data_IF_958353836275
#
_entry.id   IF_958353836275
#
_cell.length_a   1.000
_cell.length_b   1.000
_cell.length_c   1.000
_cell.angle_alpha   90.00
_cell.angle_beta   90.00
_cell.angle_gamma   90.00
#
_symmetry.space_group_name_H-M   'P 1'
#
loop_
_entity.id
_entity.type
_entity.pdbx_description
1 polymer ?
#
# COMPACT_ATOMS: atom_id res chain seq x y z
N UNK A 1 4.34 67.29 -10.92
CA UNK A 1 4.32 68.50 -9.99
C UNK A 1 2.19 68.77 -10.70
N UNK A 2 1.62 69.46 -9.62
CA UNK A 2 0.57 69.59 -9.38
C UNK A 2 -0.43 68.51 -9.11
N UNK A 3 -1.67 67.98 -8.71
CA UNK A 3 -2.15 68.75 -7.35
C UNK A 3 -2.87 68.13 -6.52
N UNK A 4 -3.01 68.35 -5.06
CA UNK A 4 -4.17 69.10 -4.16
C UNK A 4 -4.87 68.24 -3.95
N UNK A 5 -5.81 67.75 -2.81
CA UNK A 5 -6.92 67.47 -2.48
C UNK A 5 -7.98 66.62 -2.95
N UNK A 6 -9.30 65.90 -1.98
CA UNK A 6 -9.72 65.96 -1.18
C UNK A 6 -10.12 65.14 -0.32
N UNK A 7 -10.68 64.56 0.37
CA UNK A 7 -10.94 63.65 1.13
C UNK A 7 -12.30 63.98 1.58
N UNK A 8 -13.13 63.10 1.47
CA UNK A 8 -14.81 63.18 1.91
C UNK A 8 -15.05 61.51 2.22
N UNK A 9 -15.76 61.64 3.23
CA UNK A 9 -16.79 60.30 3.84
C UNK A 9 -17.98 60.57 4.04
N UNK A 10 -19.24 60.08 3.63
CA UNK A 10 -20.58 59.85 3.94
C UNK A 10 -21.03 58.60 3.56
N UNK A 11 -22.43 58.15 3.56
CA UNK A 11 -23.08 57.96 4.47
C UNK A 11 -24.61 57.02 4.54
N UNK A 12 -24.64 56.62 5.43
CA UNK A 12 -25.48 55.55 6.21
C UNK A 12 -26.76 54.89 5.46
N UNK A 13 -27.23 53.82 6.23
CA UNK A 13 -28.44 52.72 6.24
C UNK A 13 -29.65 53.77 5.68
N UNK A 14 -30.56 52.88 5.19
CA UNK A 14 -32.02 53.01 5.55
C UNK A 14 -32.53 51.52 5.19
N UNK A 15 -33.82 51.46 5.70
CA UNK A 15 -34.63 50.28 5.10
C UNK A 15 -35.83 50.69 5.30
N UNK A 16 -36.87 50.23 4.75
CA UNK A 16 -38.48 50.83 4.29
C UNK A 16 -39.03 49.13 4.82
N UNK A 17 -40.56 49.78 5.13
CA UNK A 17 -41.76 48.55 5.32
C UNK A 17 -42.56 48.64 4.65
N UNK A 18 -43.75 47.86 3.91
CA UNK A 18 -44.89 47.58 4.68
C UNK A 18 -45.85 47.01 3.79
N UNK A 19 -46.73 45.73 4.11
CA UNK A 19 -47.80 46.34 5.38
C UNK A 19 -49.03 45.04 5.17
N UNK A 20 -49.33 43.83 6.17
CA UNK A 20 -50.49 43.55 6.56
C UNK A 20 -51.17 42.87 5.58
N UNK A 21 -51.99 41.33 5.94
CA UNK A 21 -53.62 41.36 6.21
C UNK A 21 -53.16 40.08 7.11
N UNK A 22 -53.88 39.85 7.86
CA UNK A 22 -54.17 38.63 8.77
C UNK A 22 -55.82 38.08 8.77
N UNK A 23 -56.34 36.80 8.84
CA UNK A 23 -56.00 36.39 10.33
C UNK A 23 -56.37 34.65 10.16
N UNK A 24 -56.08 33.94 11.34
CA UNK A 24 -56.76 32.98 11.80
C UNK A 24 -56.58 31.22 11.23
N UNK A 25 -56.13 30.50 11.92
CA UNK A 25 -57.03 28.99 11.59
C UNK A 25 -55.85 27.87 11.59
N UNK A 26 -56.03 26.90 12.65
CA UNK A 26 -55.79 25.57 13.43
C UNK A 26 -55.09 24.81 12.25
N UNK A 27 -54.29 24.03 13.58
CA UNK A 27 -55.06 22.23 13.20
C UNK A 27 -53.91 21.15 12.77
N UNK A 28 -52.68 20.54 12.70
CA UNK A 28 -53.01 19.52 12.29
C UNK A 28 -52.67 18.18 11.41
N UNK A 29 -52.00 17.50 11.20
CA UNK A 29 -51.45 16.37 10.72
C UNK A 29 -52.04 16.19 9.11
N UNK A 30 -51.52 15.73 8.51
CA UNK A 30 -51.68 14.49 7.14
C UNK A 30 -50.61 14.63 6.28
N UNK A 31 -49.57 13.96 6.24
CA UNK A 31 -49.74 12.55 5.48
C UNK A 31 -49.66 12.38 3.61
N UNK A 32 -48.22 11.75 3.61
CA UNK A 32 -47.96 11.05 2.10
C UNK A 32 -48.20 12.10 0.81
N UNK A 33 -47.95 12.92 0.24
CA UNK A 33 -47.40 12.12 -1.11
C UNK A 33 -46.04 12.76 -1.44
N UNK A 34 -45.71 11.80 -2.84
CA UNK A 34 -44.68 11.52 -3.62
C UNK A 34 -44.65 12.74 -5.07
N UNK A 35 -43.52 13.09 -5.68
CA UNK A 35 -43.48 13.82 -6.92
C UNK A 35 -42.99 14.60 -7.38
N UNK A 36 -41.76 15.26 -7.71
CA UNK A 36 -41.36 15.51 -9.31
C UNK A 36 -40.24 15.97 -9.45
N UNK A 37 -39.29 14.86 -10.19
CA UNK A 37 -38.80 14.62 -11.69
C UNK A 37 -38.34 16.92 -11.94
N UNK A 38 -37.11 16.33 -12.12
CA UNK A 38 -36.34 16.56 -13.31
C UNK A 38 -34.75 15.90 -13.55
N UNK A 39 -34.39 15.39 -14.33
CA UNK A 39 -32.99 15.52 -14.82
C UNK A 39 -32.34 15.93 -14.71
N UNK A 40 -30.76 15.25 -14.47
CA UNK A 40 -29.30 15.42 -14.84
C UNK A 40 -28.64 14.20 -15.11
N UNK A 41 -28.43 13.79 -16.39
CA UNK A 41 -28.15 12.55 -16.65
C UNK A 41 -26.49 12.54 -16.88
N UNK A 42 -25.95 12.00 -15.78
CA UNK A 42 -24.41 11.94 -16.02
C UNK A 42 -24.02 11.55 -16.91
N UNK A 43 -22.93 11.37 -17.96
CA UNK A 43 -22.31 10.28 -19.06
C UNK A 43 -21.66 9.23 -18.63
N UNK A 44 -22.19 8.45 -18.83
CA UNK A 44 -21.14 6.54 -18.51
C UNK A 44 -19.91 6.81 -19.59
N UNK A 45 -18.73 7.04 -19.42
CA UNK A 45 -17.46 6.72 -19.91
C UNK A 45 -16.94 5.27 -19.39
N UNK A 46 -17.80 4.43 -19.71
CA UNK A 46 -16.73 2.89 -19.44
C UNK A 46 -16.19 2.31 -21.07
N UNK A 47 -14.83 2.63 -20.42
CA UNK A 47 -14.11 2.67 -21.98
C UNK A 47 -13.91 1.01 -21.80
N UNK A 48 -14.61 0.54 -22.59
CA UNK A 48 -14.25 -1.08 -23.28
C UNK A 48 -12.94 -2.15 -23.04
N UNK A 49 -13.43 -2.82 -22.01
CA UNK A 49 -12.70 -4.18 -22.00
C UNK A 49 -12.67 -4.95 -23.29
N UNK A 50 -11.38 -5.58 -23.71
CA UNK A 50 -11.20 -6.21 -25.00
C UNK A 50 -11.41 -7.47 -24.11
N UNK A 51 -12.61 -8.41 -25.04
CA UNK A 51 -13.12 -9.64 -24.89
C UNK A 51 -12.04 -10.86 -25.12
N UNK A 52 -11.86 -11.57 -24.61
CA UNK A 52 -10.75 -12.63 -25.26
C UNK A 52 -11.64 -13.87 -25.08
N UNK A 53 -12.44 -14.27 -25.99
CA UNK A 53 -13.62 -15.81 -26.37
C UNK A 53 -12.44 -16.95 -26.56
N UNK A 54 -12.98 -17.80 -24.91
CA UNK A 54 -11.97 -19.19 -25.13
C UNK A 54 -13.63 -19.71 -24.84
N UNK A 55 -14.20 -20.44 -26.23
CA UNK A 55 -14.94 -21.30 -26.25
C UNK A 55 -14.64 -22.89 -25.59
N UNK A 56 -15.40 -23.40 -24.33
CA UNK A 56 -15.39 -24.87 -24.42
C UNK A 56 -15.75 -26.06 -25.32
N UNK A 57 -15.33 -25.91 -26.05
CA UNK A 57 -16.32 -27.22 -27.03
C UNK A 57 -15.20 -28.37 -27.75
N UNK A 58 -14.42 -28.83 -27.43
CA UNK A 58 -14.31 -30.69 -27.57
C UNK A 58 -13.96 -31.06 -26.30
N UNK A 59 -14.14 -32.46 -25.89
CA UNK A 59 -14.11 -33.66 -26.07
C UNK A 59 -15.07 -34.46 -24.60
N UNK A 60 -15.85 -35.13 -25.40
CA UNK A 60 -16.54 -36.37 -24.95
C UNK A 60 -15.81 -37.31 -24.76
N UNK A 61 -15.72 -38.05 -23.67
CA UNK A 61 -14.97 -39.47 -23.95
C UNK A 61 -15.78 -40.21 -22.60
N UNK A 62 -16.29 -41.40 -22.74
CA UNK A 62 -16.87 -42.03 -22.23
C UNK A 62 -15.61 -43.19 -21.46
N UNK A 63 -15.77 -43.57 -20.45
CA UNK A 63 -15.17 -44.98 -19.87
C UNK A 63 -13.65 -44.75 -19.97
N UNK A 64 -12.86 -44.52 -19.16
CA UNK A 64 -11.82 -46.00 -18.61
C UNK A 64 -11.40 -45.66 -16.72
N UNK A 65 -11.55 -47.11 -16.37
CA UNK A 65 -11.20 -47.23 -15.05
C UNK A 65 -9.28 -47.47 -15.22
N UNK A 66 -8.75 -46.57 -13.81
CA UNK A 66 -7.80 -46.89 -13.60
C UNK A 66 -7.47 -46.06 -12.30
N UNK A 67 -7.16 -46.63 -10.88
CA UNK A 67 -7.39 -46.90 -9.78
C UNK A 67 -5.62 -45.56 -10.40
N UNK A 68 -5.30 -44.27 -9.35
CA UNK A 68 -4.02 -44.14 -9.12
C UNK A 68 -4.41 -43.28 -7.34
N UNK A 69 -3.31 -44.07 -6.56
CA UNK A 69 -3.46 -43.41 -5.15
C UNK A 69 -2.49 -42.04 -4.77
N UNK A 70 -2.78 -41.14 -5.51
CA UNK A 70 -1.82 -40.42 -4.99
C UNK A 70 -2.15 -38.52 -5.48
N UNK A 71 -3.58 -38.04 -5.20
CA UNK A 71 -3.58 -36.54 -5.43
C UNK A 71 -4.09 -35.32 -4.24
N UNK A 72 -3.90 -35.85 -2.95
CA UNK A 72 -4.95 -34.80 -2.16
C UNK A 72 -4.21 -33.83 -1.92
N UNK A 73 -3.24 -32.78 -2.51
CA UNK A 73 -2.45 -32.16 -2.41
C UNK A 73 -1.86 -31.06 -3.37
N UNK A 74 -3.22 -31.38 -4.32
CA UNK A 74 -3.22 -30.76 -6.01
C UNK A 74 -3.98 -29.63 -5.67
N UNK A 75 -5.57 -30.33 -5.57
CA UNK A 75 -6.44 -29.71 -5.47
C UNK A 75 -6.70 -28.53 -4.73
N UNK A 76 -6.21 -28.93 -3.48
CA UNK A 76 -6.34 -27.72 -2.53
C UNK A 76 -5.15 -26.23 -2.82
N UNK A 77 -4.26 -26.57 -3.33
CA UNK A 77 -3.52 -25.70 -4.02
C UNK A 77 -4.31 -24.80 -4.81
N UNK A 78 -5.13 -25.10 -5.80
CA UNK A 78 -5.79 -24.82 -6.56
C UNK A 78 -6.46 -23.93 -6.33
N UNK A 79 -7.11 -24.34 -5.11
CA UNK A 79 -8.68 -23.66 -4.28
C UNK A 79 -7.64 -22.75 -3.50
N UNK A 80 -6.58 -22.63 -2.86
CA UNK A 80 -6.12 -21.90 -1.90
C UNK A 80 -5.74 -20.67 -2.95
N UNK A 81 -5.13 -20.76 -3.82
CA UNK A 81 -4.43 -19.60 -4.91
C UNK A 81 -5.68 -19.23 -5.71
N UNK A 82 -6.68 -19.35 -6.21
CA UNK A 82 -8.21 -19.11 -6.29
C UNK A 82 -8.47 -18.15 -5.54
N UNK A 83 -8.56 -18.51 -4.37
CA UNK A 83 -9.32 -17.73 -2.82
C UNK A 83 -8.18 -16.18 -2.42
N UNK A 84 -7.03 -16.62 -2.66
CA UNK A 84 -6.38 -15.76 -2.41
C UNK A 84 -6.19 -14.56 -3.62
N UNK A 85 -6.22 -15.06 -4.78
CA UNK A 85 -6.38 -14.31 -5.89
C UNK A 85 -8.00 -13.53 -5.84
N UNK A 86 -8.62 -14.35 -5.56
CA UNK A 86 -10.47 -13.32 -5.23
C UNK A 86 -9.74 -12.60 -4.14
N UNK A 87 -9.43 -12.55 -2.92
CA UNK A 87 -9.26 -11.99 -2.26
C UNK A 87 -9.09 -10.46 -2.21
N UNK A 88 -7.43 -10.63 -3.25
CA UNK A 88 -6.54 -9.24 -3.59
C UNK A 88 -7.55 -9.09 -4.50
N UNK A 89 -8.76 -9.27 -5.27
CA UNK A 89 -9.62 -8.63 -6.35
C UNK A 89 -10.60 -7.63 -4.97
N UNK A 90 -11.59 -8.43 -4.44
CA UNK A 90 -12.40 -8.25 -3.45
C UNK A 90 -12.26 -7.10 -2.29
N UNK A 91 -11.17 -7.31 -1.37
CA UNK A 91 -10.51 -6.63 -0.65
C UNK A 91 -9.09 -6.38 -0.63
N UNK A 92 -8.46 -5.54 -1.72
CA UNK A 92 -7.15 -6.09 -2.13
C UNK A 92 -6.08 -5.20 -1.32
N UNK A 93 -6.77 -3.77 -0.76
CA UNK A 93 -5.82 -3.21 0.48
C UNK A 93 -5.55 -4.04 1.95
N UNK A 94 -6.97 -4.77 2.12
CA UNK A 94 -6.79 -5.92 3.83
C UNK A 94 -6.11 -7.07 3.17
N UNK A 95 -6.36 -7.49 2.53
CA UNK A 95 -5.31 -8.75 1.93
C UNK A 95 -4.04 -8.37 1.83
N UNK A 96 -3.65 -7.05 0.69
CA UNK A 96 -2.09 -6.81 0.74
C UNK A 96 -1.12 -6.61 2.54
N UNK A 97 -2.14 -6.12 3.50
CA UNK A 97 -1.61 -5.45 4.79
C UNK A 97 -1.58 -6.99 5.17
N UNK A 98 -2.42 -7.40 5.60
CA UNK A 98 -2.50 -9.09 5.93
C UNK A 98 -1.45 -9.72 5.37
N UNK A 99 -0.81 -10.24 4.10
CA UNK A 99 0.22 -11.05 3.72
C UNK A 99 1.65 -9.85 3.64
N UNK A 100 1.87 -8.75 3.76
CA UNK A 100 2.84 -7.97 4.04
C UNK A 100 3.03 -8.22 5.82
N UNK A 101 1.76 -8.05 6.61
CA UNK A 101 2.40 -8.37 7.97
C UNK A 101 2.91 -9.95 8.05
N UNK A 102 2.66 -10.69 7.75
CA UNK A 102 3.14 -11.91 7.86
C UNK A 102 4.16 -12.37 6.93
N UNK A 103 4.56 -11.69 5.60
CA UNK A 103 6.11 -11.61 5.37
C UNK A 103 7.05 -11.04 6.30
N UNK A 104 6.72 -9.84 6.99
CA UNK A 104 7.36 -9.32 7.76
C UNK A 104 7.68 -10.00 9.53
N UNK A 105 6.37 -10.66 9.88
CA UNK A 105 6.85 -11.73 10.85
C UNK A 105 7.76 -12.65 10.56
N UNK A 106 7.77 -13.16 9.31
CA UNK A 106 8.64 -14.18 8.64
C UNK A 106 9.79 -13.92 8.77
N UNK A 107 10.31 -12.41 8.45
CA UNK A 107 11.35 -11.82 7.68
C UNK A 107 12.08 -11.44 9.33
N UNK A 108 11.83 -11.13 10.21
CA UNK A 108 11.87 -10.52 12.19
C UNK A 108 12.18 -11.89 12.41
N UNK A 109 11.27 -13.24 12.52
CA UNK A 109 11.75 -14.70 13.08
C UNK A 109 12.87 -14.88 12.42
N UNK A 110 12.95 -14.90 10.82
CA UNK A 110 14.14 -15.55 10.52
C UNK A 110 15.69 -14.77 11.07
N UNK A 111 15.32 -13.39 10.82
CA UNK A 111 16.48 -12.20 11.25
C UNK A 111 16.88 -12.79 12.73
N UNK A 112 15.73 -12.73 13.59
CA UNK A 112 16.02 -13.59 14.78
C UNK A 112 16.71 -14.79 15.12
N UNK A 113 16.15 -15.44 14.33
CA UNK A 113 17.22 -17.08 14.28
C UNK A 113 18.67 -16.91 13.99
N UNK A 114 18.70 -16.36 12.73
CA UNK A 114 20.04 -16.13 12.23
C UNK A 114 21.13 -14.80 13.34
N UNK A 115 20.27 -14.48 14.11
CA UNK A 115 20.86 -13.29 15.03
C UNK A 115 21.44 -13.84 16.26
N UNK A 116 20.76 -14.99 16.65
CA UNK A 116 20.73 -15.85 18.18
C UNK A 116 22.03 -16.63 17.93
N UNK A 117 23.12 -16.23 19.28
CA UNK A 117 24.33 -17.30 19.23
C UNK A 117 24.21 -18.01 19.94
N UNK A 118 23.26 -18.87 20.73
CA UNK A 118 22.60 -20.13 21.42
C UNK A 118 21.21 -20.62 20.79
N UNK A 119 21.04 -21.53 21.18
CA UNK A 119 19.64 -21.94 20.99
C UNK A 119 18.29 -21.47 22.10
N UNK A 120 19.14 -21.72 23.47
CA UNK A 120 18.42 -20.98 24.35
C UNK A 120 17.90 -19.69 24.47
N UNK A 121 18.83 -18.76 23.79
CA UNK A 121 18.10 -17.31 23.53
C UNK A 121 16.71 -17.30 23.05
N UNK A 122 15.84 -16.19 23.78
CA UNK A 122 14.29 -16.58 23.77
C UNK A 122 14.15 -15.26 22.36
N UNK A 123 13.06 -15.25 21.95
CA UNK A 123 12.44 -14.66 20.54
C UNK A 123 11.99 -13.69 21.38
N UNK A 124 12.14 -12.28 20.78
CA UNK A 124 11.57 -10.75 20.75
C UNK A 124 10.13 -10.94 20.19
N UNK A 125 9.51 -11.25 20.63
CA UNK A 125 8.12 -11.16 20.67
C UNK A 125 7.30 -10.05 20.08
N UNK A 126 8.00 -9.10 20.92
CA UNK A 126 7.70 -7.20 20.61
C UNK A 126 7.96 -6.52 19.58
N UNK A 127 9.12 -7.16 19.49
CA UNK A 127 10.34 -7.03 18.08
C UNK A 127 9.32 -7.46 16.86
N UNK A 128 9.20 -8.78 17.01
CA UNK A 128 8.20 -9.56 15.90
C UNK A 128 6.43 -8.65 15.70
N UNK A 129 5.77 -8.46 16.64
CA UNK A 129 4.83 -7.77 16.81
C UNK A 129 5.12 -6.00 16.35
N UNK A 130 5.72 -5.64 16.64
CA UNK A 130 6.47 -4.15 15.73
C UNK A 130 5.97 -4.19 14.16
N UNK A 131 7.34 -5.30 13.76
CA UNK A 131 7.30 -5.71 12.33
C UNK A 131 6.12 -5.96 11.85
N UNK A 132 5.53 -7.14 12.44
CA UNK A 132 3.83 -7.40 11.84
C UNK A 132 3.30 -5.91 11.76
N UNK A 133 3.48 -5.11 12.95
CA UNK A 133 2.24 -3.76 12.76
C UNK A 133 2.83 -2.89 11.37
N UNK A 134 4.17 -2.88 11.28
CA UNK A 134 4.72 -2.17 10.29
C UNK A 134 4.27 -2.76 8.84
N UNK A 135 3.84 -3.79 8.41
CA UNK A 135 3.63 -4.42 7.39
C UNK A 135 2.35 -4.51 7.32
N UNK A 136 1.41 -4.52 8.50
CA UNK A 136 0.33 -4.64 8.08
C UNK A 136 -0.20 -2.69 8.15
N UNK A 137 0.30 -1.76 8.88
CA UNK A 137 -0.68 -0.45 8.77
C UNK A 137 -0.07 0.39 8.16
N UNK A 138 1.10 0.24 7.88
CA UNK A 138 2.09 1.05 6.89
C UNK A 138 2.77 0.86 5.35
N UNK A 139 3.42 -0.36 5.80
CA UNK A 139 3.93 -0.66 4.33
C UNK A 139 2.94 -1.84 3.15
N UNK A 140 2.02 -2.38 3.68
CA UNK A 140 1.02 -2.95 2.69
C UNK A 140 0.09 -2.18 2.32
N UNK A 141 -0.69 -0.89 2.37
CA UNK A 141 -1.42 -0.18 2.42
C UNK A 141 -0.51 0.70 1.32
N UNK A 142 0.58 1.36 1.97
CA UNK A 142 1.54 2.17 1.41
C UNK A 142 2.04 1.85 -0.09
N UNK A 143 2.46 0.37 -0.38
CA UNK A 143 2.98 -0.46 -1.32
C UNK A 143 1.48 -0.51 -2.68
N UNK A 144 0.48 -0.63 -1.96
CA UNK A 144 -0.76 -0.93 -2.53
C UNK A 144 -1.12 0.40 -3.56
N UNK A 145 -1.18 1.39 -2.85
CA UNK A 145 -0.97 2.96 -3.58
C UNK A 145 0.09 3.17 -4.24
N UNK A 146 1.11 2.77 -3.59
CA UNK A 146 2.31 3.08 -4.60
C UNK A 146 2.43 2.86 -5.98
N UNK A 147 2.25 1.23 -5.98
CA UNK A 147 1.96 0.64 -7.07
C UNK A 147 1.02 0.80 -8.46
N UNK A 148 -0.17 1.29 -7.75
CA UNK A 148 -1.08 1.56 -8.32
C UNK A 148 -0.96 2.99 -8.97
N UNK A 149 -0.16 3.83 -8.66
CA UNK A 149 0.05 5.52 -8.93
C UNK A 149 1.03 4.74 -9.45
N UNK A 150 2.41 4.68 -9.57
CA UNK A 150 2.95 4.13 -10.53
C UNK A 150 2.42 3.52 -11.96
N UNK A 151 1.57 2.50 -12.02
CA UNK A 151 0.84 2.19 -13.17
C UNK A 151 0.37 3.17 -13.84
N UNK A 152 -0.64 4.08 -12.91
CA UNK A 152 -1.61 5.46 -13.81
C UNK A 152 -0.52 6.47 -14.56
N UNK A 153 0.42 6.44 -13.94
CA UNK A 153 1.59 7.89 -14.19
C UNK A 153 2.32 7.17 -15.62
N UNK A 154 2.95 6.08 -15.04
CA UNK A 154 3.68 4.71 -16.35
C UNK A 154 2.88 3.60 -16.64
N UNK A 155 1.94 3.61 -17.89
CA UNK A 155 0.91 2.65 -18.22
C UNK A 155 1.86 1.52 -18.60
N UNK A 156 2.76 2.33 -19.81
CA UNK A 156 3.49 1.40 -20.34
C UNK A 156 4.73 0.16 -19.00
N UNK A 157 5.05 -1.15 -20.28
CA UNK A 157 5.36 -2.26 -19.23
C UNK A 157 6.98 -2.20 -20.22
N UNK A 158 7.69 -1.01 -20.95
CA UNK A 158 8.64 -0.60 -22.07
C UNK A 158 9.44 -0.63 -21.23
N UNK A 159 11.13 -0.37 -21.49
CA UNK A 159 12.56 -0.42 -20.14
C UNK A 159 12.52 0.97 -20.19
N UNK A 160 12.18 2.61 -20.66
CA UNK A 160 11.90 3.31 -20.11
C UNK A 160 10.77 3.57 -19.19
N UNK A 161 9.80 3.08 -19.61
CA UNK A 161 8.99 3.52 -18.38
C UNK A 161 9.09 2.36 -17.25
N UNK A 162 10.09 1.49 -16.89
CA UNK A 162 10.53 0.81 -16.07
C UNK A 162 11.21 1.47 -15.12
N UNK A 163 12.20 1.86 -16.23
CA UNK A 163 13.39 2.85 -15.58
C UNK A 163 12.86 3.99 -14.87
N UNK A 164 12.29 4.98 -15.31
CA UNK A 164 11.42 5.82 -14.88
C UNK A 164 11.30 5.20 -13.33
N UNK A 165 9.98 4.31 -13.04
CA UNK A 165 9.40 3.79 -12.20
C UNK A 165 10.36 3.56 -10.89
N UNK A 166 11.63 2.96 -11.43
CA UNK A 166 12.55 2.33 -10.46
C UNK A 166 13.39 3.94 -9.83
N UNK A 167 13.62 4.66 -11.08
CA UNK A 167 13.75 6.42 -10.45
C UNK A 167 13.27 6.85 -9.18
N UNK A 168 12.28 7.01 -9.44
CA UNK A 168 11.07 7.33 -8.66
C UNK A 168 10.58 6.72 -6.88
N UNK A 169 11.14 5.26 -7.08
CA UNK A 169 11.38 4.51 -6.48
C UNK A 169 12.62 4.65 -5.57
N UNK A 170 14.02 4.64 -5.94
CA UNK A 170 14.75 4.90 -5.36
C UNK A 170 15.26 6.65 -4.61
N UNK A 171 14.46 7.18 -5.88
CA UNK A 171 14.82 9.14 -5.06
C UNK A 171 13.85 9.24 -4.12
N UNK A 172 12.14 8.49 -4.27
CA UNK A 172 11.15 9.18 -3.44
C UNK A 172 10.53 7.97 -2.36
N UNK A 173 10.19 7.17 -3.27
CA UNK A 173 9.82 6.09 -2.82
C UNK A 173 10.36 5.31 -1.08
N UNK A 174 11.72 4.82 -1.70
CA UNK A 174 12.73 4.06 -1.01
C UNK A 174 13.35 5.20 0.15
N UNK A 175 13.47 6.24 0.06
CA UNK A 175 14.12 7.20 1.11
C UNK A 175 13.05 7.21 2.08
N UNK A 176 11.69 7.74 1.56
CA UNK A 176 10.44 8.35 2.45
C UNK A 176 10.40 6.84 3.37
N UNK A 177 10.21 5.63 2.89
CA UNK A 177 9.70 4.51 3.48
C UNK A 177 10.63 3.85 4.38
N UNK A 178 12.26 4.48 4.16
CA UNK A 178 13.30 3.80 5.45
C UNK A 178 13.67 4.75 6.29
N UNK A 179 13.26 6.33 6.45
CA UNK A 179 12.74 6.85 7.37
C UNK A 179 11.42 6.95 8.01
N UNK A 180 10.86 6.84 7.56
CA UNK A 180 9.16 6.18 8.03
C UNK A 180 9.45 5.06 9.06
N UNK A 181 10.42 4.03 8.61
CA UNK A 181 10.20 2.90 9.52
C UNK A 181 11.62 2.71 10.79
N UNK A 182 12.61 3.78 10.83
CA UNK A 182 13.62 3.95 11.33
C UNK A 182 12.78 4.77 12.51
N UNK A 183 12.24 5.88 11.69
CA UNK A 183 11.18 6.89 12.95
C UNK A 183 10.04 6.04 13.78
N UNK A 184 9.47 5.27 13.18
CA UNK A 184 8.50 4.66 13.88
C UNK A 184 9.37 3.28 14.39
N UNK A 185 9.91 2.59 14.38
CA UNK A 185 10.53 1.77 14.95
C UNK A 185 11.10 2.28 16.62
N UNK A 186 11.52 3.44 16.18
CA UNK A 186 12.54 4.13 17.23
C UNK A 186 11.51 4.64 18.11
N UNK A 187 10.59 5.29 17.70
CA UNK A 187 9.04 5.90 18.40
C UNK A 187 8.49 4.44 19.17
N UNK A 188 8.01 3.34 18.64
CA UNK A 188 7.96 2.24 19.44
C UNK A 188 9.08 1.34 20.25
N UNK A 189 9.95 2.03 20.40
CA UNK A 189 11.31 1.32 21.63
C UNK A 189 10.99 2.95 22.65
N UNK A 190 9.85 3.91 22.60
CA UNK A 190 10.17 4.70 23.75
C UNK A 190 11.29 5.90 23.03
N UNK A 191 11.91 6.00 21.54
CA UNK A 191 12.93 6.88 22.17
C UNK A 191 12.18 8.34 21.65
N UNK A 192 13.23 8.92 22.80
CA UNK A 192 12.74 10.32 22.03
C UNK A 192 12.70 11.19 20.53
N UNK A 193 12.59 12.59 20.27
CA UNK A 193 12.52 13.12 19.23
C UNK A 193 14.45 13.67 18.93
N UNK A 194 14.81 13.49 19.78
CA UNK A 194 16.16 13.46 19.92
C UNK A 194 17.08 12.60 19.53
N UNK A 195 16.77 11.44 20.10
CA UNK A 195 17.26 9.96 19.63
C UNK A 195 16.97 9.22 18.52
N UNK A 196 15.34 9.64 17.88
CA UNK A 196 15.27 9.42 16.80
C UNK A 196 15.93 10.08 15.95
N UNK A 197 16.33 11.02 15.94
CA UNK A 197 17.22 12.22 15.00
C UNK A 197 18.54 11.62 14.37
N UNK A 198 19.22 11.40 16.30
CA UNK A 198 20.49 10.52 15.97
C UNK A 198 20.61 9.24 15.28
N UNK A 199 19.75 8.06 15.53
CA UNK A 199 19.81 6.38 14.79
C UNK A 199 19.33 7.33 13.47
N UNK A 200 18.55 8.17 12.84
CA UNK A 200 18.23 8.20 11.44
C UNK A 200 19.63 8.95 10.64
N UNK A 201 20.63 9.88 11.63
CA UNK A 201 21.66 10.42 11.10
C UNK A 201 22.82 9.35 10.72
N UNK A 202 22.62 8.20 12.07
CA UNK A 202 23.78 7.15 11.50
C UNK A 202 23.45 5.69 10.87
N UNK A 203 21.94 5.64 10.20
CA UNK A 203 21.48 4.54 10.13
C UNK A 203 20.32 4.16 8.88
N UNK A 204 20.35 5.73 8.19
CA UNK A 204 19.62 6.31 6.98
C UNK A 204 20.53 6.29 5.86
N UNK A 205 21.61 6.59 5.78
CA UNK A 205 22.65 6.71 4.65
C UNK A 205 23.59 5.51 4.24
N UNK A 206 23.58 4.60 5.57
CA UNK A 206 24.41 3.40 5.28
C UNK A 206 23.05 2.40 4.57
N UNK A 207 21.95 2.55 5.27
CA UNK A 207 20.92 1.60 4.53
C UNK A 207 20.47 2.02 3.11
N UNK A 208 20.29 3.09 2.83
CA UNK A 208 20.27 3.81 1.30
C UNK A 208 21.00 3.32 0.59
N UNK A 209 22.47 3.07 1.18
CA UNK A 209 23.63 3.23 0.04
C UNK A 209 23.77 1.74 -0.02
N UNK A 210 23.97 0.96 0.65
CA UNK A 210 23.43 -0.52 0.63
C UNK A 210 22.30 -0.93 -0.59
N UNK A 211 21.11 -0.14 -0.06
CA UNK A 211 19.60 -0.31 -0.71
C UNK A 211 19.96 0.19 -2.79
N UNK A 212 20.90 0.96 -2.44
CA UNK A 212 21.14 1.59 -4.04
C UNK A 212 21.29 0.38 -5.24
N UNK A 213 21.99 -0.87 -4.62
CA UNK A 213 22.27 -2.34 -5.41
C UNK A 213 21.51 -3.47 -5.67
N UNK A 214 20.76 -3.57 -4.39
CA UNK A 214 19.95 -4.26 -4.07
C UNK A 214 18.31 -3.71 -4.73
N UNK A 215 17.83 -2.96 -4.54
CA UNK A 215 16.48 -2.14 -5.27
C UNK A 215 15.93 -1.92 -6.43
N UNK A 216 16.92 -1.13 -7.41
CA UNK A 216 16.92 -1.01 -8.65
C UNK A 216 16.31 -2.45 -9.33
N UNK A 217 17.53 -3.39 -8.65
CA UNK A 217 16.93 -5.06 -9.56
C UNK A 217 15.86 -5.65 -9.24
N UNK A 218 15.58 -5.43 -8.09
CA UNK A 218 14.45 -5.49 -7.64
C UNK A 218 12.69 -4.73 -8.14
N UNK A 219 12.86 -3.85 -8.47
CA UNK A 219 11.76 -2.96 -8.85
C UNK A 219 12.42 -2.95 -10.46
N UNK A 220 13.22 -3.41 -11.04
CA UNK A 220 13.13 -3.78 -12.37
C UNK A 220 12.13 -5.10 -12.81
N UNK A 221 12.65 -5.93 -11.71
CA UNK A 221 11.58 -7.56 -12.01
C UNK A 221 10.47 -7.00 -12.12
N UNK A 222 10.12 -6.19 -10.64
CA UNK A 222 8.68 -6.01 -10.48
C UNK A 222 7.63 -5.42 -11.35
N UNK A 223 8.61 -4.20 -11.62
CA UNK A 223 8.05 -3.41 -12.95
C UNK A 223 7.96 -3.84 -14.26
N UNK A 224 8.53 -4.66 -14.65
CA UNK A 224 8.73 -5.25 -16.11
C UNK A 224 8.12 -6.62 -16.33
N UNK A 225 8.17 -7.95 -14.88
CA UNK A 225 7.66 -8.66 -15.43
C UNK A 225 6.18 -9.66 -14.48
N UNK A 226 5.73 -8.22 -13.42
CA UNK A 226 4.96 -8.83 -12.79
C UNK A 226 3.63 -7.79 -12.94
N UNK A 227 2.35 -8.75 -12.93
CA UNK A 227 0.94 -7.73 -13.30
C UNK A 227 1.09 -7.28 -11.49
N UNK A 228 0.29 -5.77 -12.03
CA UNK A 228 0.20 -4.37 -10.57
C UNK A 228 -0.40 -5.02 -9.64
N UNK A 229 -1.31 -6.14 -9.44
CA UNK A 229 -2.40 -6.94 -8.24
C UNK A 229 -0.99 -7.40 -7.22
N UNK A 230 -0.18 -8.17 -8.22
CA UNK A 230 0.43 -9.01 -7.30
C UNK A 230 2.34 -8.44 -7.37
N UNK A 231 2.53 -7.16 -7.38
CA UNK A 231 3.38 -6.24 -7.57
C UNK A 231 3.80 -5.41 -5.71
N UNK A 232 3.23 -5.82 -5.16
CA UNK A 232 3.19 -5.59 -3.52
C UNK A 232 3.81 -6.71 -3.06
N UNK A 233 3.08 -8.12 -3.64
CA UNK A 233 3.19 -9.31 -2.87
C UNK A 233 5.07 -9.44 -3.55
N UNK A 234 5.36 -9.42 -4.39
CA UNK A 234 6.84 -10.01 -5.39
C UNK A 234 7.59 -8.99 -4.03
N UNK A 235 7.35 -7.68 -3.89
CA UNK A 235 8.20 -6.54 -3.21
C UNK A 235 7.74 -6.62 -2.26
N UNK A 236 7.49 -7.46 -1.05
CA UNK A 236 7.21 -7.79 0.49
C UNK A 236 8.11 -9.17 0.21
N UNK A 237 8.33 -10.05 -0.66
CA UNK A 237 9.22 -11.06 -0.89
C UNK A 237 10.54 -10.50 -1.01
N UNK A 238 10.80 -9.62 -1.54
CA UNK A 238 12.15 -9.09 -1.94
C UNK A 238 12.85 -7.75 -0.52
N UNK A 239 11.88 -7.46 0.08
CA UNK A 239 11.66 -7.18 1.80
C UNK A 239 12.56 -8.06 2.59
N UNK A 240 11.77 -9.64 2.69
CA UNK A 240 12.57 -10.34 3.57
C UNK A 240 13.65 -10.99 3.10
N UNK A 241 13.68 -11.13 1.88
CA UNK A 241 15.07 -11.59 1.66
C UNK A 241 15.87 -10.64 1.95
N UNK A 242 16.14 -9.06 1.69
CA UNK A 242 17.29 -7.93 2.30
C UNK A 242 17.25 -8.25 3.89
N UNK A 243 16.08 -8.50 4.22
CA UNK A 243 16.23 -8.72 5.86
C UNK A 243 16.79 -9.54 6.60
N UNK A 244 16.54 -10.59 5.75
CA UNK A 244 17.96 -11.69 5.97
C UNK A 244 19.44 -11.46 5.68
N UNK A 245 19.47 -10.84 4.26
CA UNK A 245 20.93 -10.03 3.80
C UNK A 245 21.53 -9.52 4.50
N UNK A 246 20.78 -8.07 5.44
CA UNK A 246 21.14 -7.49 6.27
C UNK A 246 21.51 -7.98 7.39
N UNK A 247 20.58 -8.73 8.03
CA UNK A 247 21.19 -9.47 9.25
C UNK A 247 22.66 -10.57 9.19
N UNK A 248 22.22 -11.20 8.11
CA UNK A 248 23.59 -11.84 7.56
C UNK A 248 25.14 -11.27 7.95
N UNK A 249 24.81 -10.62 6.95
CA UNK A 249 26.32 -9.25 6.96
C UNK A 249 26.56 -8.96 8.17
N UNK A 250 25.44 -8.04 8.92
CA UNK A 250 25.60 -7.57 10.66
C UNK A 250 26.07 -8.69 11.35
N UNK A 251 25.92 -10.06 11.04
CA UNK A 251 26.84 -10.84 11.44
C UNK A 251 28.06 -11.42 11.35
N UNK A 252 28.76 -11.34 10.28
CA UNK A 252 29.77 -11.33 9.80
C UNK A 252 30.47 -10.11 10.21
N UNK A 253 30.14 -8.88 10.19
CA UNK A 253 30.81 -8.08 10.45
C UNK A 253 31.56 -7.61 12.33
N UNK A 254 30.00 -8.67 12.89
CA UNK A 254 30.68 -8.87 14.60
C UNK A 254 31.77 -10.09 14.52
N UNK A 255 31.75 -10.94 13.97
CA UNK A 255 33.09 -11.89 13.66
C UNK A 255 34.02 -11.66 13.55
N UNK A 256 34.08 -10.72 12.38
CA UNK A 256 35.55 -10.26 11.78
C UNK A 256 36.35 -8.87 13.18
N UNK A 257 35.32 -8.23 13.53
CA UNK A 257 35.72 -7.27 14.71
C UNK A 257 36.01 -8.24 15.91
N UNK A 258 35.60 -9.52 16.13
CA UNK A 258 36.31 -10.82 17.61
C UNK A 258 37.49 -11.16 17.17
N UNK A 259 38.24 -10.87 15.93
CA UNK A 259 39.30 -12.00 15.32
C UNK A 259 40.37 -11.42 15.75
#
# INVERSE_FOLDING_TARGET
MTAVFRRNTNITRLLHKHSITDPIGARTLLQSQTQSKAYLRFPQVFRKARDYDLSPSVFSSAFCSSKSTAETTSVSKLGFLGWYLGMLQHRPILTKSVTSALIYTAADLSSQTLAKSSFSESYDAVRTLRMAGYGMLVLGPSLHFWFNFMSRVFPKRDIFSTLKKMAMGQTLYGPTMTVVFFSLNACLQGENGTEIGARLKRDLFPTLLSGVMYWPLCDFITFRFIPVQLQPLVSNGFSYLWTIYMTYMAGLEKAGTTS
#
